data_IF_663521185965
#
_entry.id   IF_663521185965
#
_cell.length_a   1.000
_cell.length_b   1.000
_cell.length_c   1.000
_cell.angle_alpha   90.00
_cell.angle_beta   90.00
_cell.angle_gamma   90.00
#
_symmetry.space_group_name_H-M   'P 1'
#
loop_
_entity.id
_entity.type
_entity.pdbx_description
1 polymer ?
#
# COMPACT_ATOMS: atom_id res chain seq x y z
N UNK A 1 -16.07 -42.44 -39.44
CA UNK A 1 -14.71 -42.92 -38.16
C UNK A 1 -16.02 -43.50 -37.14
N UNK A 2 -15.35 -44.90 -36.57
CA UNK A 2 -16.16 -45.74 -36.29
C UNK A 2 -16.41 -45.32 -34.86
N UNK A 3 -17.58 -45.46 -34.30
CA UNK A 3 -17.74 -44.92 -32.61
C UNK A 3 -16.47 -45.22 -31.74
N UNK A 4 -16.33 -46.56 -32.26
CA UNK A 4 -15.22 -47.37 -31.63
C UNK A 4 -13.85 -47.13 -31.41
N UNK A 5 -13.42 -46.38 -32.56
CA UNK A 5 -11.96 -45.60 -33.02
C UNK A 5 -12.26 -44.27 -31.99
N UNK A 6 -13.08 -44.09 -32.29
CA UNK A 6 -12.93 -42.12 -31.25
C UNK A 6 -12.88 -42.58 -29.93
N UNK A 7 -13.88 -43.64 -29.39
CA UNK A 7 -13.35 -44.16 -28.03
C UNK A 7 -11.96 -44.34 -27.48
N UNK A 8 -11.66 -45.33 -28.12
CA UNK A 8 -10.26 -45.58 -27.99
C UNK A 8 -9.87 -44.57 -28.07
N UNK A 9 -9.21 -43.61 -29.26
CA UNK A 9 -8.52 -42.57 -29.51
C UNK A 9 -8.98 -41.09 -27.75
N UNK A 10 -10.04 -40.62 -27.30
CA UNK A 10 -10.30 -40.13 -26.34
C UNK A 10 -9.39 -41.02 -25.08
N UNK A 11 -10.49 -42.16 -25.22
CA UNK A 11 -9.09 -43.11 -23.94
C UNK A 11 -8.29 -43.07 -23.88
N UNK A 12 -7.03 -43.40 -24.49
CA UNK A 12 -5.80 -43.24 -24.76
C UNK A 12 -4.75 -41.62 -24.74
N UNK A 13 -5.76 -40.31 -25.10
CA UNK A 13 -5.57 -38.85 -24.86
C UNK A 13 -6.05 -38.95 -23.18
N UNK A 14 -6.90 -39.51 -22.66
CA UNK A 14 -7.17 -39.02 -20.88
C UNK A 14 -6.31 -40.19 -20.73
N UNK A 15 -5.54 -40.72 -20.72
CA UNK A 15 -4.58 -41.87 -20.08
C UNK A 15 -3.45 -41.26 -20.10
N UNK A 16 -2.86 -40.66 -21.36
CA UNK A 16 -1.43 -39.86 -21.92
C UNK A 16 -1.67 -38.54 -20.64
N UNK A 17 -2.80 -37.70 -20.74
CA UNK A 17 -2.84 -36.42 -20.34
C UNK A 17 -2.68 -36.80 -18.57
N UNK A 18 -3.46 -37.87 -18.20
CA UNK A 18 -3.05 -38.33 -16.77
C UNK A 18 -1.46 -38.59 -15.71
N UNK A 19 -1.01 -39.46 -17.21
CA UNK A 19 0.44 -39.93 -16.81
C UNK A 19 1.40 -38.91 -16.98
N UNK A 20 0.87 -37.54 -17.58
CA UNK A 20 1.93 -36.36 -18.01
C UNK A 20 1.81 -35.85 -16.66
N UNK A 21 0.33 -35.54 -15.92
CA UNK A 21 -0.01 -35.01 -15.12
C UNK A 21 0.59 -35.29 -14.02
N UNK A 22 1.01 -37.09 -13.54
CA UNK A 22 1.81 -37.57 -12.86
C UNK A 22 2.89 -37.63 -12.94
N UNK A 23 3.47 -37.51 -13.65
CA UNK A 23 4.92 -36.91 -14.02
C UNK A 23 5.47 -36.11 -13.83
N UNK A 24 4.77 -35.11 -14.41
CA UNK A 24 5.04 -33.63 -13.84
C UNK A 24 5.15 -33.39 -12.26
N UNK A 25 3.92 -34.41 -11.60
CA UNK A 25 4.33 -34.11 -10.05
C UNK A 25 5.60 -34.53 -9.34
N UNK A 26 6.53 -35.43 -10.38
CA UNK A 26 7.22 -36.18 -9.72
C UNK A 26 8.92 -35.74 -10.24
N UNK A 27 8.26 -35.68 -11.66
CA UNK A 27 10.06 -34.45 -12.47
C UNK A 27 10.50 -32.98 -12.02
N UNK A 28 11.98 -33.42 -11.87
CA UNK A 28 13.15 -32.53 -11.35
C UNK A 28 13.00 -31.37 -12.22
N UNK A 29 12.97 -30.99 -13.35
CA UNK A 29 12.93 -30.35 -14.22
C UNK A 29 11.65 -29.01 -13.93
N UNK A 30 10.75 -29.24 -12.89
CA UNK A 30 9.82 -28.37 -12.18
C UNK A 30 9.89 -28.28 -10.68
N UNK A 31 11.37 -28.22 -10.31
CA UNK A 31 11.63 -27.23 -9.37
C UNK A 31 12.13 -26.12 -9.42
N UNK A 32 11.68 -25.53 -8.17
CA UNK A 32 11.92 -24.22 -7.49
C UNK A 32 13.43 -24.02 -8.20
N UNK A 33 13.96 -23.05 -8.77
CA UNK A 33 15.74 -23.28 -9.37
C UNK A 33 15.62 -21.46 -9.04
N UNK A 34 14.70 -20.45 -9.36
CA UNK A 34 14.56 -19.13 -9.33
C UNK A 34 13.34 -18.47 -8.24
N UNK A 35 13.35 -17.72 -7.09
CA UNK A 35 12.74 -16.65 -6.81
C UNK A 35 12.27 -15.42 -7.20
N UNK A 36 11.75 -14.81 -7.79
CA UNK A 36 11.93 -13.35 -8.09
C UNK A 36 10.83 -12.25 -7.36
N UNK A 37 11.96 -11.83 -6.61
CA UNK A 37 10.91 -10.54 -5.60
C UNK A 37 10.93 -8.93 -6.46
N UNK A 38 9.77 -8.78 -6.68
CA UNK A 38 9.41 -7.30 -7.31
C UNK A 38 8.44 -6.66 -6.67
N UNK A 39 8.76 -5.24 -6.41
CA UNK A 39 7.99 -4.28 -5.81
C UNK A 39 8.25 -4.10 -4.56
N UNK A 40 9.43 -4.79 -3.43
CA UNK A 40 9.79 -4.42 -2.38
C UNK A 40 10.56 -3.22 -2.38
N UNK A 41 10.51 -2.13 -1.84
CA UNK A 41 11.81 -1.08 -1.83
C UNK A 41 11.97 -1.08 -0.24
N UNK A 42 10.97 -0.78 0.61
CA UNK A 42 10.82 -0.97 2.10
C UNK A 42 11.35 -2.48 2.92
N UNK A 43 10.25 -3.09 2.21
CA UNK A 43 10.12 -4.55 2.38
C UNK A 43 11.42 -5.54 2.08
N UNK A 44 12.19 -6.09 2.99
CA UNK A 44 13.26 -6.87 2.80
C UNK A 44 12.83 -8.17 1.85
N UNK A 45 13.82 -8.47 0.91
CA UNK A 45 13.38 -9.52 0.17
C UNK A 45 13.41 -11.03 0.60
N UNK A 46 14.26 -10.95 1.72
CA UNK A 46 14.85 -11.73 2.77
C UNK A 46 13.19 -12.53 3.21
N UNK A 47 13.25 -11.53 4.13
CA UNK A 47 11.63 -11.74 5.00
C UNK A 47 11.04 -12.29 3.96
N UNK A 48 10.57 -11.85 2.96
CA UNK A 48 9.64 -12.22 1.98
C UNK A 48 9.98 -13.80 1.83
N UNK A 49 11.00 -13.89 1.25
CA UNK A 49 11.51 -15.30 1.05
C UNK A 49 10.99 -16.15 2.30
N UNK A 50 11.41 -15.77 3.53
CA UNK A 50 11.25 -16.57 4.70
C UNK A 50 9.93 -17.17 5.37
N UNK A 51 8.98 -15.51 4.84
CA UNK A 51 7.52 -15.77 4.84
C UNK A 51 6.67 -16.05 4.02
N UNK A 52 6.84 -16.38 3.10
CA UNK A 52 6.51 -17.29 1.82
C UNK A 52 6.38 -18.64 2.41
N UNK A 53 7.59 -18.98 2.81
CA UNK A 53 7.58 -20.81 3.01
C UNK A 53 7.90 -21.58 1.98
N UNK A 54 8.46 -21.01 0.48
CA UNK A 54 8.40 -22.02 -0.89
C UNK A 54 9.97 -21.80 -0.36
N UNK A 55 10.24 -22.91 -0.43
CA UNK A 55 11.53 -23.76 -0.90
C UNK A 55 12.22 -24.07 -1.93
N UNK A 56 13.59 -23.16 -2.25
CA UNK A 56 14.26 -23.72 -3.18
C UNK A 56 14.95 -25.83 -3.43
N UNK A 57 14.40 -25.62 -4.58
CA UNK A 57 14.48 -27.12 -4.65
C UNK A 57 13.36 -27.75 -4.77
N UNK A 58 11.79 -27.45 -4.28
CA UNK A 58 10.19 -28.01 -3.78
C UNK A 58 10.30 -28.11 -5.54
N UNK A 59 9.30 -28.80 -5.82
CA UNK A 59 8.34 -29.33 -6.94
C UNK A 59 7.64 -27.78 -7.06
N UNK A 60 7.38 -27.13 -8.02
CA UNK A 60 7.04 -26.12 -8.79
C UNK A 60 5.24 -25.85 -8.37
N UNK A 61 4.67 -27.30 -8.72
CA UNK A 61 3.50 -27.96 -8.66
C UNK A 61 2.64 -28.16 -7.24
N UNK A 62 3.78 -28.52 -6.23
CA UNK A 62 3.63 -27.98 -4.58
C UNK A 62 3.72 -26.95 -4.05
N UNK A 63 4.35 -25.78 -4.54
CA UNK A 63 4.16 -25.09 -4.10
C UNK A 63 2.73 -24.53 -3.54
N UNK A 64 2.36 -24.35 -2.39
CA UNK A 64 1.29 -23.42 -2.37
C UNK A 64 1.04 -21.87 -2.68
N UNK A 65 0.99 -20.95 -3.74
CA UNK A 65 1.25 -19.87 -4.05
C UNK A 65 -0.18 -18.92 -3.16
N UNK A 66 -1.09 -19.41 -2.79
CA UNK A 66 -2.11 -19.03 -2.07
C UNK A 66 -1.76 -18.95 -0.41
N UNK A 67 -1.03 -20.04 0.10
CA UNK A 67 -0.51 -19.87 1.58
C UNK A 67 0.94 -18.81 1.59
N UNK A 68 1.61 -18.95 0.63
CA UNK A 68 2.97 -17.81 0.24
C UNK A 68 1.98 -16.40 0.49
N UNK A 69 1.59 -16.45 -0.39
CA UNK A 69 0.52 -14.90 -0.76
C UNK A 69 -0.43 -14.68 0.82
N UNK A 70 -0.68 -15.61 1.57
CA UNK A 70 -1.56 -15.31 2.54
C UNK A 70 -0.46 -14.67 3.74
N UNK A 71 0.79 -15.42 3.56
CA UNK A 71 1.75 -15.01 4.67
C UNK A 71 2.60 -13.92 4.50
N UNK A 72 2.82 -13.55 3.12
CA UNK A 72 3.58 -12.21 2.65
C UNK A 72 3.07 -10.95 2.77
N UNK A 73 1.26 -11.35 3.08
CA UNK A 73 0.93 -10.01 3.22
C UNK A 73 0.17 -9.30 4.56
N UNK A 74 1.04 -10.26 5.18
CA UNK A 74 1.02 -10.13 6.87
C UNK A 74 2.16 -9.20 7.43
N UNK A 75 3.04 -9.64 5.99
CA UNK A 75 4.21 -8.36 6.50
C UNK A 75 3.30 -6.94 6.47
N UNK A 76 4.66 -6.08 7.07
CA UNK A 76 3.47 -4.70 7.88
C UNK A 76 3.50 -3.64 6.51
N UNK A 77 4.60 -3.71 5.89
CA UNK A 77 4.34 -3.05 4.50
C UNK A 77 3.64 -2.78 3.37
N UNK A 78 3.40 -4.57 3.26
CA UNK A 78 2.83 -5.37 2.03
C UNK A 78 1.49 -4.79 2.03
N UNK A 79 0.82 -4.27 0.64
CA UNK A 79 -0.35 -3.90 0.79
C UNK A 79 -1.49 -5.29 -0.05
N UNK A 80 -0.60 -5.67 -0.84
CA UNK A 80 -1.17 -6.87 -2.05
C UNK A 80 0.17 -7.52 -2.85
N UNK A 81 -0.05 -8.74 -2.56
CA UNK A 81 1.06 -9.78 -3.32
C UNK A 81 0.03 -10.60 -4.12
N UNK A 82 1.14 -10.68 -5.64
CA UNK A 82 0.51 -12.29 -6.22
C UNK A 82 2.16 -13.15 -6.28
N UNK A 83 1.68 -13.90 -5.99
CA UNK A 83 2.70 -15.06 -6.11
C UNK A 83 2.24 -16.17 -7.63
N UNK A 84 2.86 -16.12 -8.58
CA UNK A 84 2.84 -16.66 -9.46
C UNK A 84 3.84 -17.95 -10.23
N UNK A 85 3.59 -18.55 -11.17
CA UNK A 85 4.87 -19.76 -11.27
C UNK A 85 5.12 -19.07 -12.78
N UNK A 86 6.58 -19.39 -13.01
CA UNK A 86 6.70 -19.16 -14.33
C UNK A 86 7.68 -20.28 -14.53
N UNK A 87 7.15 -21.18 -15.50
CA UNK A 87 7.86 -22.16 -16.08
C UNK A 87 8.91 -21.81 -16.70
N UNK A 88 9.80 -22.66 -16.28
CA UNK A 88 9.52 -24.22 -16.14
C UNK A 88 10.23 -24.14 -14.13
N UNK A 89 11.11 -23.25 -13.95
CA UNK A 89 11.55 -22.93 -12.63
C UNK A 89 11.59 -22.10 -11.90
N UNK A 90 10.38 -21.16 -12.12
CA UNK A 90 10.91 -19.90 -11.39
C UNK A 90 9.51 -19.47 -10.58
N UNK A 91 9.47 -19.16 -9.29
CA UNK A 91 8.34 -18.40 -8.76
C UNK A 91 8.35 -16.68 -9.03
N UNK A 92 7.58 -16.19 -8.98
CA UNK A 92 7.54 -14.43 -9.16
C UNK A 92 6.69 -14.24 -8.06
N UNK A 93 7.24 -13.08 -7.06
CA UNK A 93 6.23 -12.42 -6.13
C UNK A 93 6.41 -11.37 -6.53
N UNK A 94 5.11 -10.61 -7.11
CA UNK A 94 5.05 -9.39 -7.39
C UNK A 94 4.03 -8.71 -6.22
N UNK A 95 4.70 -7.79 -5.15
CA UNK A 95 4.36 -7.11 -4.27
C UNK A 95 4.21 -5.54 -4.51
N UNK A 96 3.02 -5.24 -3.72
CA UNK A 96 2.50 -3.70 -3.74
C UNK A 96 2.92 -2.97 -2.59
N UNK A 97 3.53 -2.50 -2.52
CA UNK A 97 3.82 -1.68 -0.53
C UNK A 97 2.69 -0.51 -0.39
N UNK A 98 2.34 -0.50 0.67
CA UNK A 98 1.65 0.70 1.53
C UNK A 98 2.51 1.73 1.45
N UNK A 99 1.66 2.76 0.94
CA UNK A 99 2.24 4.69 0.99
C UNK A 99 2.05 4.89 2.02
N UNK A 100 2.93 5.32 3.32
CA UNK A 100 2.91 6.41 4.29
C UNK A 100 2.00 7.49 3.96
N UNK A 101 1.41 7.98 4.46
CA UNK A 101 0.32 9.02 4.17
C UNK A 101 0.67 9.75 5.74
N UNK A 102 0.15 9.57 6.83
CA UNK A 102 0.84 10.47 8.00
C UNK A 102 0.91 9.37 9.31
N UNK A 103 1.68 9.94 10.43
CA UNK A 103 2.09 9.27 11.59
C UNK A 103 1.02 10.00 12.85
N UNK A 104 1.31 9.30 13.81
CA UNK A 104 0.42 9.51 15.05
C UNK A 104 1.51 8.96 16.31
N UNK A 105 1.91 10.35 17.22
CA UNK A 105 2.55 9.75 18.05
C UNK A 105 1.76 9.35 19.61
N UNK A 106 2.43 8.00 20.24
CA UNK A 106 1.80 7.17 21.08
C UNK A 106 2.17 7.16 22.18
N UNK A 107 2.05 6.52 23.16
CA UNK A 107 3.07 6.03 24.20
C UNK A 107 3.95 5.04 23.95
N UNK A 108 3.83 4.20 22.81
CA UNK A 108 4.41 3.09 22.40
C UNK A 108 5.52 3.11 21.50
N UNK A 109 5.42 4.42 20.84
CA UNK A 109 6.02 4.74 19.66
C UNK A 109 5.01 5.81 18.33
N UNK A 110 5.76 6.13 17.33
CA UNK A 110 5.03 6.21 16.30
C UNK A 110 4.14 5.99 15.36
N UNK A 111 2.59 5.89 15.29
CA UNK A 111 2.50 5.18 14.50
C UNK A 111 2.21 5.62 13.10
N UNK A 112 2.97 4.78 12.29
CA UNK A 112 2.90 5.09 10.86
C UNK A 112 1.55 4.80 10.47
N UNK A 113 0.56 5.46 9.44
CA UNK A 113 -0.62 4.76 8.81
C UNK A 113 -0.41 5.06 7.09
N UNK A 114 -1.05 4.42 6.34
CA UNK A 114 -0.98 4.84 5.01
C UNK A 114 -2.28 4.91 4.44
N UNK A 115 -2.03 5.72 2.65
CA UNK A 115 -3.09 6.35 2.45
C UNK A 115 -4.79 6.31 2.68
N UNK A 116 -4.77 4.68 2.68
CA UNK A 116 -6.16 4.25 3.27
C UNK A 116 -6.53 3.85 4.75
N UNK A 117 -5.64 4.30 5.12
CA UNK A 117 -5.96 4.40 7.12
C UNK A 117 -5.75 3.67 7.52
N UNK A 118 -4.63 2.35 7.00
CA UNK A 118 -4.28 1.29 7.40
C UNK A 118 -3.08 1.37 8.29
N UNK A 119 -3.05 0.97 9.62
CA UNK A 119 -1.60 1.03 10.38
C UNK A 119 -0.53 0.06 9.95
N UNK A 120 0.30 1.01 9.25
CA UNK A 120 1.25 -0.17 8.93
C UNK A 120 2.34 -0.54 9.66
N UNK A 121 3.06 0.45 10.68
CA UNK A 121 4.39 0.16 11.96
C UNK A 121 4.67 1.06 12.54
N UNK A 122 4.89 0.63 13.56
CA UNK A 122 5.14 1.00 15.03
C UNK A 122 6.63 1.75 15.04
N UNK A 123 7.00 2.46 14.16
CA UNK A 123 8.55 2.84 14.44
C UNK A 123 9.01 4.20 14.17
N UNK A 124 9.83 4.52 13.31
CA UNK A 124 10.61 5.64 12.72
C UNK A 124 9.59 6.03 11.17
N UNK A 125 9.04 7.29 11.26
CA UNK A 125 8.20 7.69 10.32
C UNK A 125 8.77 7.89 8.92
N UNK A 126 8.77 7.35 7.83
CA UNK A 126 9.24 7.47 6.63
C UNK A 126 9.57 9.38 6.67
N UNK A 127 10.57 9.61 5.37
CA UNK A 127 10.16 10.77 4.99
C UNK A 127 9.24 11.27 4.21
N UNK A 128 8.22 12.25 4.28
CA UNK A 128 7.17 12.95 3.61
C UNK A 128 6.22 12.72 4.12
N UNK A 129 6.29 11.63 5.38
CA UNK A 129 4.75 11.57 6.27
C UNK A 129 4.41 12.50 7.24
N UNK A 130 3.17 12.89 7.30
CA UNK A 130 2.83 14.23 8.07
C UNK A 130 2.79 13.72 9.06
N UNK A 131 2.93 14.71 10.66
CA UNK A 131 2.36 14.20 12.20
C UNK A 131 1.20 15.21 11.87
N UNK A 132 0.26 13.86 12.97
CA UNK A 132 -0.97 14.41 13.13
C UNK A 132 -0.90 14.42 14.68
N UNK A 133 -1.69 15.49 14.90
CA UNK A 133 -1.49 15.82 16.72
C UNK A 133 -3.20 16.44 16.97
N UNK A 134 -3.38 16.51 17.95
CA UNK A 134 -4.86 16.57 18.80
C UNK A 134 -5.97 16.17 18.66
N UNK A 135 -5.83 15.44 17.81
CA UNK A 135 -7.05 13.81 17.20
C UNK A 135 -7.27 13.58 18.62
N UNK A 136 -8.55 13.26 18.94
CA UNK A 136 -8.95 12.60 19.75
C UNK A 136 -9.34 11.17 19.04
N UNK A 137 -8.43 9.80 19.93
CA UNK A 137 -8.81 8.78 19.43
C UNK A 137 -9.85 8.10 19.56
N UNK A 138 -11.02 8.43 20.29
CA UNK A 138 -12.03 8.22 20.39
C UNK A 138 -12.98 8.12 18.95
N UNK A 139 -12.70 9.17 18.18
CA UNK A 139 -13.26 9.58 17.15
C UNK A 139 -12.52 9.19 15.74
N UNK A 140 -13.48 8.18 15.26
CA UNK A 140 -13.20 7.74 14.52
C UNK A 140 -12.92 8.08 12.93
N UNK A 141 -13.31 9.67 12.69
CA UNK A 141 -13.77 10.35 11.86
C UNK A 141 -12.64 10.88 11.68
N UNK A 142 -11.62 11.59 12.38
CA UNK A 142 -10.52 12.78 12.15
C UNK A 142 -9.51 11.71 11.06
N UNK A 143 -8.73 10.69 11.24
CA UNK A 143 -8.07 10.19 10.83
C UNK A 143 -8.13 9.80 9.45
N UNK A 144 -9.56 9.52 8.63
CA UNK A 144 -10.02 9.55 7.45
C UNK A 144 -10.25 11.10 6.75
N UNK A 145 -10.59 11.70 7.82
CA UNK A 145 -10.85 13.09 7.11
C UNK A 145 -9.62 13.94 6.79
N UNK A 146 -8.52 13.48 7.55
CA UNK A 146 -7.17 14.48 7.72
C UNK A 146 -6.50 13.30 6.44
N UNK A 147 -6.29 11.85 6.25
CA UNK A 147 -5.71 11.26 5.37
C UNK A 147 -6.67 11.96 3.85
N UNK A 148 -7.93 12.05 3.91
CA UNK A 148 -8.43 12.46 2.65
C UNK A 148 -8.10 14.08 2.18
N UNK A 149 -7.36 14.43 3.68
CA UNK A 149 -6.87 16.09 2.82
C UNK A 149 -5.60 16.06 2.81
N UNK A 150 -4.76 15.15 3.22
CA UNK A 150 -3.19 15.32 2.75
C UNK A 150 -3.24 14.44 1.10
N UNK A 151 -4.03 13.25 0.95
CA UNK A 151 -4.34 12.72 -0.72
C UNK A 151 -4.39 13.87 -1.76
N UNK A 152 -5.84 14.75 -1.09
CA UNK A 152 -5.88 15.39 -2.07
C UNK A 152 -4.84 16.65 -2.51
N UNK A 153 -3.74 17.03 -0.77
CA UNK A 153 -2.68 18.06 -1.17
C UNK A 153 -1.54 16.98 -2.07
N UNK A 154 -1.36 15.50 -1.69
CA UNK A 154 -0.26 14.97 -2.48
C UNK A 154 -0.90 14.81 -3.91
N UNK A 155 -2.05 14.81 -4.17
CA UNK A 155 -2.78 14.62 -5.69
C UNK A 155 -2.40 16.24 -6.50
N UNK A 156 -2.68 17.28 -5.49
CA UNK A 156 -2.03 18.85 -6.19
C UNK A 156 -0.63 18.60 -6.55
N UNK A 157 0.12 18.57 -5.54
CA UNK A 157 1.75 18.64 -5.56
C UNK A 157 2.15 17.80 -4.49
N UNK A 158 3.08 16.97 -4.64
CA UNK A 158 3.36 15.69 -3.49
C UNK A 158 4.57 16.56 -3.08
N UNK A 159 5.10 17.89 -3.44
CA UNK A 159 6.24 18.77 -2.62
C UNK A 159 5.46 19.42 -1.57
N UNK A 160 4.17 19.94 -1.65
CA UNK A 160 3.45 20.82 -0.65
C UNK A 160 3.38 19.51 0.62
N UNK A 161 3.26 18.60 0.89
CA UNK A 161 3.05 17.56 1.89
C UNK A 161 4.16 17.79 2.85
N UNK A 162 5.58 18.38 1.86
CA UNK A 162 6.51 18.09 2.66
C UNK A 162 7.07 19.22 3.03
N UNK A 163 6.07 20.09 3.16
CA UNK A 163 6.34 21.41 3.38
C UNK A 163 5.20 21.40 4.91
N UNK A 164 4.24 20.71 5.15
CA UNK A 164 3.35 20.72 6.05
C UNK A 164 4.45 20.05 7.38
N UNK A 165 4.84 20.60 8.68
CA UNK A 165 5.28 20.20 9.98
C UNK A 165 4.50 19.33 10.57
N UNK A 166 3.02 19.64 10.66
CA UNK A 166 2.01 18.83 11.77
C UNK A 166 0.70 19.57 11.48
N UNK A 167 -0.05 18.27 11.09
CA UNK A 167 -1.42 19.04 11.51
C UNK A 167 -2.37 18.50 12.74
N UNK A 168 -2.75 19.63 13.17
CA UNK A 168 -3.52 19.80 14.23
C UNK A 168 -5.27 19.38 13.90
N UNK A 169 -5.72 18.39 14.16
CA UNK A 169 -6.98 18.07 14.20
C UNK A 169 -7.47 17.30 14.88
N UNK A 170 -7.98 18.85 15.86
CA UNK A 170 -8.72 18.11 17.37
C UNK A 170 -10.60 17.65 16.84
N UNK A 171 -10.69 17.81 15.72
CA UNK A 171 -12.15 16.94 15.07
C UNK A 171 -11.96 17.01 13.75
N UNK A 172 -12.92 16.65 13.14
CA UNK A 172 -12.72 15.83 11.77
C UNK A 172 -13.61 17.39 11.12
N UNK A 173 -13.63 18.41 11.69
CA UNK A 173 -14.40 19.74 10.95
C UNK A 173 -13.27 20.50 10.89
N UNK A 174 -12.68 20.71 12.16
CA UNK A 174 -11.41 21.61 12.52
C UNK A 174 -9.82 20.83 12.09
N UNK A 175 -9.55 21.15 10.79
CA UNK A 175 -8.06 20.69 10.68
C UNK A 175 -7.50 22.15 9.92
N UNK A 176 -6.07 22.05 10.78
CA UNK A 176 -5.34 23.14 11.28
C UNK A 176 -3.86 22.67 9.86
N UNK A 177 -3.22 23.06 9.45
CA UNK A 177 -1.96 22.62 8.50
C UNK A 177 -0.64 23.38 9.24
N UNK A 178 -0.07 23.13 9.63
CA UNK A 178 1.39 24.08 10.39
C UNK A 178 2.14 23.43 9.25
N UNK A 179 2.86 24.49 8.68
CA UNK A 179 3.57 24.49 7.69
C UNK A 179 5.45 24.82 8.64
N UNK A 180 6.33 23.91 7.64
CA UNK A 180 7.75 23.79 8.16
C UNK A 180 8.34 25.34 7.97
N UNK A 181 7.81 26.59 7.34
CA UNK A 181 8.26 27.88 7.52
C UNK A 181 7.24 28.64 8.71
N UNK A 182 6.35 28.32 9.70
CA UNK A 182 5.43 28.85 10.56
C UNK A 182 4.47 29.41 10.33
N UNK A 183 4.12 28.99 8.94
CA UNK A 183 2.91 29.27 8.65
C UNK A 183 1.28 28.56 8.81
N UNK A 184 0.23 28.84 8.99
CA UNK A 184 -0.91 28.39 9.31
C UNK A 184 -1.51 28.45 8.04
N UNK A 185 -2.23 27.30 8.03
CA UNK A 185 -3.45 27.02 6.79
C UNK A 185 -4.78 26.27 7.53
N UNK A 186 -5.73 27.25 7.74
CA UNK A 186 -6.90 26.60 8.09
C UNK A 186 -7.75 25.89 6.94
N UNK A 187 -7.64 24.47 7.29
CA UNK A 187 -8.59 23.63 6.28
C UNK A 187 -9.92 23.54 6.74
N UNK A 188 -10.07 23.35 7.61
CA UNK A 188 -11.69 23.01 8.41
C UNK A 188 -12.03 21.37 8.18
N UNK A 189 -12.82 21.10 6.86
CA UNK A 189 -13.22 19.88 7.11
C UNK A 189 -12.65 19.49 5.90
N UNK A 190 -12.87 17.79 5.68
CA UNK A 190 -12.37 17.63 4.29
C UNK A 190 -12.84 17.42 3.24
N UNK A 191 -14.15 18.03 2.71
CA UNK A 191 -15.41 18.57 1.61
C UNK A 191 -14.36 19.58 0.98
N UNK A 192 -14.88 19.30 -0.09
CA UNK A 192 -14.20 20.36 -1.00
C UNK A 192 -12.73 20.22 -1.26
N UNK A 193 -11.81 19.30 -1.07
CA UNK A 193 -10.52 18.99 -0.88
C UNK A 193 -10.18 19.34 -1.68
N UNK A 194 -10.19 18.96 -3.23
CA UNK A 194 -9.43 18.99 -4.67
C UNK A 194 -9.47 20.74 -4.80
N UNK A 195 -10.33 21.42 -4.66
CA UNK A 195 -10.70 23.12 -4.45
C UNK A 195 -9.74 23.43 -3.32
N UNK A 196 -9.94 23.46 -2.25
CA UNK A 196 -9.11 23.56 -1.21
C UNK A 196 -7.48 23.33 -1.22
N UNK A 197 -6.74 22.63 -2.06
CA UNK A 197 -5.47 21.89 -2.37
C UNK A 197 -4.94 22.79 -3.55
N UNK A 198 -6.03 23.87 -4.74
CA UNK A 198 -5.62 24.32 -5.53
C UNK A 198 -5.59 25.63 -5.14
N UNK A 199 -6.35 25.90 -4.01
CA UNK A 199 -6.51 27.50 -2.91
C UNK A 199 -4.88 27.32 -2.40
N UNK A 200 -4.43 26.41 -1.51
CA UNK A 200 -3.63 26.06 -0.99
C UNK A 200 -2.34 26.27 -1.93
N UNK A 201 -2.43 25.75 -3.07
CA UNK A 201 -1.13 26.52 -3.86
C UNK A 201 -1.10 27.29 -4.42
N UNK A 202 -2.00 28.14 -4.30
CA UNK A 202 -1.79 29.84 -4.70
C UNK A 202 -1.73 30.50 -2.96
N UNK A 203 -2.25 29.98 -2.05
CA UNK A 203 -1.41 31.06 -0.53
C UNK A 203 -0.31 30.60 -0.72
N UNK A 204 0.22 29.34 -1.09
CA UNK A 204 1.96 29.49 -1.02
C UNK A 204 2.86 30.16 -1.22
N UNK A 205 2.47 30.58 -2.10
CA UNK A 205 3.16 31.71 -3.34
C UNK A 205 3.05 33.48 -2.77
N UNK A 206 1.71 33.69 -1.70
CA UNK A 206 1.64 34.96 -1.41
C UNK A 206 2.33 34.57 -0.03
N UNK A 207 3.01 36.42 0.44
CA UNK A 207 3.14 36.94 1.50
C UNK A 207 1.88 36.28 3.04
N UNK A 208 2.05 35.89 3.58
CA UNK A 208 1.00 36.00 4.92
C UNK A 208 1.27 34.58 5.77
N UNK A 209 1.10 35.20 7.18
CA UNK A 209 1.51 34.00 8.14
C UNK A 209 -0.07 32.96 8.69
N UNK A 210 -1.02 33.79 8.53
CA UNK A 210 -2.36 32.91 8.56
C UNK A 210 -3.10 32.77 7.58
N UNK A 211 -3.63 31.60 6.88
CA UNK A 211 -4.88 31.72 5.87
C UNK A 211 -5.82 30.59 6.25
N UNK A 212 -7.17 31.23 5.99
CA UNK A 212 -8.32 30.11 5.87
C UNK A 212 -8.75 30.12 4.57
N UNK A 213 -8.83 28.83 4.45
CA UNK A 213 -9.21 27.95 2.89
C UNK A 213 -10.18 26.97 3.09
N UNK A 214 -11.03 27.14 4.09
CA UNK A 214 -11.91 26.23 4.31
C UNK A 214 -13.01 26.57 3.59
N UNK A 215 -13.12 27.76 2.49
CA UNK A 215 -14.31 27.65 1.61
C UNK A 215 -13.90 28.50 0.46
N UNK A 216 -13.19 27.75 -0.46
CA UNK A 216 -12.23 27.32 -1.43
C UNK A 216 -12.27 28.90 -2.29
N UNK A 217 -14.11 29.32 -2.17
CA UNK A 217 -14.20 31.09 -2.85
C UNK A 217 -13.75 32.16 -2.15
N UNK A 218 -13.93 32.16 -0.52
CA UNK A 218 -13.54 33.20 0.26
C UNK A 218 -12.11 32.50 0.78
N UNK A 219 -11.05 32.78 0.18
CA UNK A 219 -9.85 32.84 0.86
C UNK A 219 -9.39 34.17 1.44
N UNK A 220 -9.45 33.89 3.75
CA UNK A 220 -9.26 35.03 3.97
C UNK A 220 -7.64 35.01 4.63
N UNK A 221 -7.13 36.24 5.05
CA UNK A 221 -6.30 36.39 5.98
C UNK A 221 -6.54 36.24 7.34
N UNK A 222 -6.29 35.04 8.29
CA UNK A 222 -6.84 35.56 9.38
C UNK A 222 -5.46 36.51 10.52
#
# INVERSE_FOLDING_TARGET
MNKKVIAIVVGVVVVLVAILGVVAWFVPILKVGNIEVTGATRTDPDQVLEVSGIVEGENLFRVDATAAGQNIVELPWVKSVTVNRALPSTITVELTEREPAVFIKRADGDHVIDTEGKEIIIGTPPVGTVEVSGADEGNSEVLPAVIAVINAIKAQDAQMTESIQVVEAPDQFDILLKMNDGREIYWGSSENNHDKAVAMSTVLKREGQRWNISSPSMVTVR
#
